data_IF_622393009942
#
_entry.id   IF_622393009942
#
_cell.length_a   1.000
_cell.length_b   1.000
_cell.length_c   1.000
_cell.angle_alpha   90.00
_cell.angle_beta   90.00
_cell.angle_gamma   90.00
#
_symmetry.space_group_name_H-M   'P 1'
#
loop_
_entity.id
_entity.type
_entity.pdbx_description
1 polymer ?
#
# COMPACT_ATOMS: atom_id res chain seq x y z
N UNK A 1 -39.01 8.78 -21.31
CA UNK A 1 -37.68 8.67 -21.70
C UNK A 1 -37.39 8.70 -20.18
N UNK A 2 -37.25 7.54 -19.40
CA UNK A 2 -36.37 6.62 -19.54
C UNK A 2 -35.84 6.23 -17.85
N UNK A 3 -36.38 5.64 -16.93
CA UNK A 3 -36.02 5.53 -15.51
C UNK A 3 -34.83 4.26 -15.52
N UNK A 4 -34.52 4.89 -16.21
CA UNK A 4 -32.59 3.28 -16.12
C UNK A 4 -31.83 4.12 -16.35
N UNK A 5 -30.69 4.12 -15.83
CA UNK A 5 -29.24 4.01 -15.80
C UNK A 5 -28.77 4.76 -17.64
N UNK A 6 -27.81 5.53 -17.66
CA UNK A 6 -27.08 6.01 -18.68
C UNK A 6 -26.48 3.93 -19.43
N UNK A 7 -26.24 4.35 -20.29
CA UNK A 7 -25.22 3.12 -20.91
C UNK A 7 -24.30 2.99 -20.01
N UNK A 8 -23.82 1.50 -19.58
CA UNK A 8 -23.08 1.28 -18.52
C UNK A 8 -21.16 1.19 -18.91
N UNK A 9 -20.77 2.75 -18.55
CA UNK A 9 -19.44 3.22 -19.12
C UNK A 9 -18.43 2.00 -18.70
N UNK A 10 -16.93 1.65 -19.06
CA UNK A 10 -15.93 1.16 -18.45
C UNK A 10 -15.96 1.39 -17.07
N UNK A 11 -15.78 2.55 -16.80
CA UNK A 11 -15.62 2.76 -15.20
C UNK A 11 -17.05 2.17 -14.53
N UNK A 12 -18.09 1.93 -14.56
CA UNK A 12 -19.11 1.61 -14.15
C UNK A 12 -18.58 -0.41 -13.89
N UNK A 13 -18.41 -1.02 -15.00
CA UNK A 13 -18.45 -2.05 -14.88
C UNK A 13 -17.25 -2.50 -14.65
N UNK A 14 -16.09 -1.81 -14.35
CA UNK A 14 -14.59 -2.14 -13.74
C UNK A 14 -15.03 -2.07 -11.56
N UNK A 15 -16.16 -1.19 -11.60
CA UNK A 15 -16.76 -1.31 -10.18
C UNK A 15 -18.00 -2.05 -9.82
N UNK A 16 -18.21 -2.46 -11.11
CA UNK A 16 -19.47 -3.48 -10.51
C UNK A 16 -18.81 -5.23 -10.16
N UNK A 17 -17.59 -5.07 -11.26
CA UNK A 17 -16.81 -6.41 -11.16
C UNK A 17 -15.82 -6.47 -9.64
N UNK A 18 -15.62 -4.86 -9.78
CA UNK A 18 -14.54 -5.19 -8.15
C UNK A 18 -15.46 -5.49 -6.38
N UNK A 19 -16.73 -4.88 -6.74
CA UNK A 19 -17.58 -4.77 -5.63
C UNK A 19 -18.83 -5.34 -5.84
N UNK A 20 -18.64 -6.34 -7.12
CA UNK A 20 -20.05 -7.21 -7.00
C UNK A 20 -21.38 -6.71 -7.03
N UNK A 21 -21.54 -5.24 -7.48
CA UNK A 21 -22.74 -4.53 -7.88
C UNK A 21 -23.34 -5.43 -8.15
N UNK A 22 -24.74 -5.53 -8.34
CA UNK A 22 -25.91 -5.89 -8.94
C UNK A 22 -26.41 -4.69 -9.92
N UNK A 23 -27.66 -5.06 -10.81
CA UNK A 23 -28.08 -4.01 -11.23
C UNK A 23 -28.86 -3.24 -10.65
N UNK A 24 -29.31 -4.01 -8.87
CA UNK A 24 -29.96 -3.43 -8.49
C UNK A 24 -29.61 -2.18 -7.55
N UNK A 25 -28.33 -2.78 -7.48
CA UNK A 25 -27.27 -1.70 -6.30
C UNK A 25 -26.92 -0.58 -7.62
N UNK A 26 -26.67 -0.19 -8.89
CA UNK A 26 -26.39 0.25 -9.87
C UNK A 26 -27.89 1.48 -9.90
N UNK A 27 -29.21 0.35 -9.92
CA UNK A 27 -30.78 1.39 -9.62
C UNK A 27 -30.67 1.92 -8.75
N UNK A 28 -30.35 1.49 -7.57
CA UNK A 28 -30.15 2.66 -6.38
C UNK A 28 -29.13 3.53 -6.31
N UNK A 29 -27.89 3.84 -7.12
CA UNK A 29 -27.00 4.45 -7.17
C UNK A 29 -27.74 5.75 -8.05
N UNK A 30 -28.33 5.25 -9.13
CA UNK A 30 -28.95 6.33 -10.27
C UNK A 30 -29.85 7.11 -9.48
N UNK A 31 -31.21 6.07 -8.51
CA UNK A 31 -31.66 6.90 -8.01
C UNK A 31 -31.28 7.85 -7.20
N UNK A 32 -30.37 7.94 -6.35
CA UNK A 32 -29.73 8.89 -5.58
C UNK A 32 -28.66 9.81 -6.46
N UNK A 33 -28.23 9.70 -7.35
CA UNK A 33 -27.60 10.67 -8.35
C UNK A 33 -29.18 11.56 -8.86
N UNK A 34 -30.28 11.11 -9.34
CA UNK A 34 -31.08 11.83 -10.50
C UNK A 34 -31.75 12.81 -9.25
N UNK A 35 -32.17 12.86 -7.42
CA UNK A 35 -31.81 13.22 -7.15
C UNK A 35 -31.57 14.94 -6.71
N UNK A 36 -30.35 14.36 -7.39
CA UNK A 36 -29.01 15.74 -7.46
C UNK A 36 -28.91 16.28 -8.29
N UNK A 37 -28.94 15.50 -9.70
CA UNK A 37 -29.20 15.77 -11.37
C UNK A 37 -30.94 16.84 -11.23
N UNK A 38 -30.85 17.79 -10.98
CA UNK A 38 -32.54 18.19 -10.92
C UNK A 38 -32.25 18.62 -12.06
N UNK A 39 -31.84 19.34 -12.81
CA UNK A 39 -31.87 19.75 -14.33
C UNK A 39 -31.65 19.15 -15.37
N UNK A 40 -31.50 18.11 -14.99
CA UNK A 40 -31.48 16.37 -16.05
C UNK A 40 -30.19 16.83 -17.34
N UNK A 41 -29.40 17.20 -16.22
CA UNK A 41 -28.09 17.60 -17.33
C UNK A 41 -27.32 16.22 -17.40
N UNK A 42 -27.88 15.05 -16.29
CA UNK A 42 -26.55 14.48 -16.82
C UNK A 42 -25.24 14.56 -15.61
N UNK A 43 -24.99 15.26 -14.88
CA UNK A 43 -24.09 15.54 -14.09
C UNK A 43 -24.33 16.17 -12.94
N UNK A 44 -23.51 16.17 -11.39
CA UNK A 44 -23.60 16.56 -10.98
C UNK A 44 -22.35 17.62 -10.30
N UNK A 45 -22.31 19.02 -10.28
CA UNK A 45 -21.36 19.83 -9.82
C UNK A 45 -20.78 19.52 -8.68
N UNK A 46 -19.52 19.96 -8.79
CA UNK A 46 -18.75 19.13 -6.94
C UNK A 46 -19.54 19.92 -5.87
N UNK A 47 -19.40 21.39 -5.74
CA UNK A 47 -20.60 22.63 -4.96
C UNK A 47 -21.91 21.76 -4.38
N UNK A 48 -22.72 21.02 -5.55
CA UNK A 48 -23.62 20.38 -4.91
C UNK A 48 -23.24 19.18 -3.92
N UNK A 49 -22.71 18.31 -4.76
CA UNK A 49 -21.95 17.11 -3.75
C UNK A 49 -21.58 17.30 -2.57
N UNK A 50 -20.73 18.40 -2.07
CA UNK A 50 -20.42 18.46 -1.12
C UNK A 50 -21.49 18.77 -0.21
N UNK A 51 -22.20 20.02 -0.54
CA UNK A 51 -22.89 20.80 0.65
C UNK A 51 -24.07 20.07 0.61
N UNK A 52 -25.02 19.42 -0.73
CA UNK A 52 -26.08 18.91 -0.41
C UNK A 52 -25.88 17.29 -0.42
N UNK A 53 -25.17 16.55 -0.66
CA UNK A 53 -25.27 15.10 -0.31
C UNK A 53 -24.19 14.43 0.70
N UNK A 54 -23.14 15.35 0.77
CA UNK A 54 -22.28 14.84 2.05
C UNK A 54 -22.63 15.98 3.38
N UNK A 55 -23.45 17.41 2.99
CA UNK A 55 -23.42 18.02 4.02
C UNK A 55 -22.12 18.21 4.83
N UNK A 56 -21.34 18.62 4.46
CA UNK A 56 -20.15 19.63 4.34
C UNK A 56 -19.80 19.96 3.56
N UNK A 57 -18.98 21.52 4.18
CA UNK A 57 -18.06 22.42 3.37
C UNK A 57 -17.23 21.91 2.49
N UNK A 58 -16.79 22.06 1.57
CA UNK A 58 -15.82 22.00 -0.10
C UNK A 58 -14.30 22.00 1.14
N UNK A 59 -13.97 20.93 1.67
CA UNK A 59 -12.54 20.60 1.66
C UNK A 59 -11.55 20.23 0.93
N UNK A 60 -10.22 19.95 1.53
CA UNK A 60 -9.30 19.32 0.78
C UNK A 60 -9.13 18.22 0.60
N UNK A 61 -9.72 17.53 1.67
CA UNK A 61 -10.24 15.61 1.40
C UNK A 61 -10.85 15.90 -0.13
N UNK A 62 -12.12 16.62 0.03
CA UNK A 62 -13.14 16.98 -0.89
C UNK A 62 -12.64 16.89 -2.20
N UNK A 63 -11.61 17.96 -2.22
CA UNK A 63 -10.72 18.16 -3.49
C UNK A 63 -9.98 17.43 -4.44
N UNK A 64 -9.21 16.63 -3.30
CA UNK A 64 -8.44 15.34 -3.73
C UNK A 64 -9.14 14.21 -4.24
N UNK A 65 -10.21 13.73 -3.51
CA UNK A 65 -10.92 12.85 -3.73
C UNK A 65 -11.30 13.29 -5.45
N UNK A 66 -11.88 14.40 -5.32
CA UNK A 66 -12.29 14.61 -6.91
C UNK A 66 -11.38 14.70 -7.95
N UNK A 67 -10.12 15.13 -7.55
CA UNK A 67 -9.00 15.34 -8.53
C UNK A 67 -8.52 13.48 -9.15
N UNK A 68 -8.69 12.80 -8.08
CA UNK A 68 -7.96 10.97 -8.41
C UNK A 68 -9.41 10.85 -9.33
N UNK A 69 -10.57 11.03 -9.74
CA UNK A 69 -11.16 10.61 -10.24
C UNK A 69 -11.61 11.64 -11.43
N UNK A 70 -11.91 13.16 -11.58
CA UNK A 70 -12.62 13.49 -12.40
C UNK A 70 -11.02 13.92 -13.09
N UNK A 71 -10.41 12.92 -14.06
CA UNK A 71 -9.01 13.37 -14.77
C UNK A 71 -9.09 14.63 -15.98
N UNK A 72 -10.59 14.95 -16.04
CA UNK A 72 -10.89 16.05 -16.92
C UNK A 72 -11.39 17.28 -16.77
N UNK A 73 -10.79 18.00 -15.15
CA UNK A 73 -11.04 18.84 -14.48
C UNK A 73 -12.26 19.40 -15.20
N UNK A 74 -13.85 19.17 -14.94
CA UNK A 74 -14.71 19.60 -15.24
C UNK A 74 -15.71 20.31 -14.48
N UNK A 75 -15.02 20.13 -12.97
CA UNK A 75 -15.85 20.30 -11.82
C UNK A 75 -17.12 20.47 -11.79
N UNK A 76 -17.71 19.25 -12.39
CA UNK A 76 -18.74 18.28 -12.39
C UNK A 76 -18.89 16.87 -12.64
N UNK A 77 -19.91 16.43 -12.19
CA UNK A 77 -19.50 14.58 -11.92
C UNK A 77 -20.48 13.85 -12.76
N UNK A 78 -20.09 13.25 -13.50
CA UNK A 78 -20.88 12.34 -14.43
C UNK A 78 -21.25 11.01 -13.49
N UNK A 79 -22.23 10.29 -14.21
CA UNK A 79 -22.99 9.17 -13.48
C UNK A 79 -21.79 8.06 -13.16
N UNK A 80 -20.73 7.99 -13.92
CA UNK A 80 -19.91 6.70 -14.06
C UNK A 80 -18.84 7.15 -13.16
N UNK A 81 -18.69 8.81 -12.77
CA UNK A 81 -17.33 8.78 -12.24
C UNK A 81 -17.92 9.31 -10.39
N UNK A 82 -19.45 9.38 -10.49
CA UNK A 82 -19.91 9.42 -8.89
C UNK A 82 -19.92 8.30 -8.35
N UNK A 83 -20.26 7.32 -9.43
CA UNK A 83 -20.19 5.49 -9.13
C UNK A 83 -18.70 5.56 -8.21
N UNK A 84 -18.00 5.59 -9.42
CA UNK A 84 -16.55 5.22 -9.06
C UNK A 84 -15.92 6.26 -7.68
N UNK A 85 -16.13 7.31 -7.68
CA UNK A 85 -15.84 8.44 -6.28
C UNK A 85 -16.78 7.39 -5.27
N UNK A 86 -17.71 7.37 -5.25
CA UNK A 86 -18.17 7.42 -4.02
C UNK A 86 -18.03 5.61 -3.81
N UNK A 87 -18.00 4.71 -4.07
CA UNK A 87 -17.41 3.28 -4.12
C UNK A 87 -15.93 3.26 -3.83
N UNK A 88 -14.94 3.86 -4.10
CA UNK A 88 -13.68 4.06 -3.96
C UNK A 88 -13.31 4.50 -2.99
N UNK A 89 -14.18 5.80 -2.36
CA UNK A 89 -14.11 6.84 -1.17
C UNK A 89 -14.50 5.62 -0.08
N UNK A 90 -15.96 5.39 -0.41
CA UNK A 90 -16.59 4.53 1.11
C UNK A 90 -15.83 3.43 1.36
N UNK A 91 -15.13 2.48 0.43
CA UNK A 91 -14.26 1.37 0.73
C UNK A 91 -13.25 1.40 1.85
N UNK A 92 -12.53 2.60 1.35
CA UNK A 92 -11.64 3.06 2.10
C UNK A 92 -11.85 2.30 4.02
N UNK A 93 -10.93 1.95 4.46
CA UNK A 93 -10.45 1.68 5.37
C UNK A 93 -9.67 2.52 6.41
N UNK A 94 -9.15 2.48 7.79
CA UNK A 94 -8.29 3.68 7.94
C UNK A 94 -7.34 4.23 7.26
N UNK A 95 -6.50 2.93 7.26
CA UNK A 95 -5.00 2.94 7.07
C UNK A 95 -5.10 3.32 5.47
N UNK A 96 -6.77 3.59 4.84
CA UNK A 96 -6.57 3.71 3.15
C UNK A 96 -6.67 5.25 3.47
N UNK A 97 -7.83 5.91 4.54
CA UNK A 97 -7.72 7.00 4.49
C UNK A 97 -6.33 7.73 4.85
N UNK A 98 -5.65 7.10 6.13
CA UNK A 98 -4.78 7.94 6.16
C UNK A 98 -3.47 7.98 5.27
N UNK A 99 -3.14 7.11 4.16
CA UNK A 99 -2.73 6.96 3.16
C UNK A 99 -3.04 8.18 2.24
N UNK A 100 -4.45 7.99 1.81
CA UNK A 100 -4.56 9.35 1.21
C UNK A 100 -4.79 10.39 1.34
N UNK A 101 -4.50 10.53 2.74
CA UNK A 101 -4.56 12.11 3.44
C UNK A 101 -3.32 12.44 3.37
N UNK A 102 -2.09 11.67 3.79
CA UNK A 102 -0.95 11.27 3.21
C UNK A 102 -0.21 12.22 2.19
N UNK A 103 -0.83 11.05 1.01
CA UNK A 103 -0.81 11.89 -0.48
C UNK A 103 -1.29 13.05 -0.27
N UNK A 104 -2.37 13.65 -0.36
CA UNK A 104 -3.28 14.84 0.00
C UNK A 104 -2.07 16.18 0.16
N UNK A 105 -1.56 15.46 1.42
CA UNK A 105 -0.73 16.65 1.89
C UNK A 105 0.65 16.80 1.66
N UNK A 106 1.21 15.69 1.14
CA UNK A 106 3.13 15.85 0.49
C UNK A 106 2.23 16.13 -0.81
N UNK A 107 2.50 17.53 -1.14
CA UNK A 107 2.43 18.35 -2.40
C UNK A 107 3.58 17.84 -3.19
N UNK A 108 4.49 17.98 -2.98
CA UNK A 108 5.85 18.04 -3.67
C UNK A 108 5.86 16.33 -4.32
N UNK A 109 5.53 15.06 -3.66
CA UNK A 109 5.62 13.82 -3.53
C UNK A 109 6.71 13.61 -3.51
N UNK A 110 7.47 13.98 -2.80
CA UNK A 110 8.94 13.65 -2.02
C UNK A 110 9.02 12.57 -0.84
N UNK A 111 7.48 11.94 -0.63
CA UNK A 111 7.35 11.28 0.47
C UNK A 111 7.59 11.33 1.71
N UNK A 112 7.59 12.86 1.92
CA UNK A 112 7.31 13.27 2.91
C UNK A 112 6.95 14.56 3.78
N UNK A 113 5.92 14.78 4.79
CA UNK A 113 5.54 15.83 4.91
C UNK A 113 6.36 16.89 5.42
N UNK A 114 6.77 18.31 4.84
CA UNK A 114 7.71 18.89 5.37
C UNK A 114 7.13 19.93 6.21
N UNK A 115 7.38 20.98 7.00
CA UNK A 115 6.61 21.83 8.13
C UNK A 115 5.94 22.48 7.29
N UNK A 116 5.64 23.41 6.02
CA UNK A 116 4.98 24.29 5.43
C UNK A 116 3.59 23.45 5.38
N UNK A 117 3.89 22.24 4.72
CA UNK A 117 2.74 21.69 4.34
C UNK A 117 1.76 20.90 5.59
N UNK A 118 2.81 20.73 6.65
CA UNK A 118 1.79 20.38 7.74
C UNK A 118 1.08 21.73 8.26
N UNK A 119 1.33 22.62 8.51
CA UNK A 119 1.01 24.12 8.74
C UNK A 119 -0.56 23.84 8.29
N UNK A 120 -0.28 24.49 6.97
CA UNK A 120 -1.24 24.28 6.10
C UNK A 120 -2.20 23.02 6.01
N UNK A 121 -1.88 21.91 6.57
CA UNK A 121 -2.41 20.62 6.69
C UNK A 121 -3.84 20.89 8.42
N UNK A 122 -3.01 21.50 9.53
CA UNK A 122 -3.60 21.73 10.23
C UNK A 122 -4.33 23.14 10.37
N UNK A 123 -4.79 24.09 9.44
CA UNK A 123 -5.04 25.11 9.37
C UNK A 123 -6.57 24.99 8.57
N UNK A 124 -6.23 23.89 7.65
CA UNK A 124 -7.18 23.53 6.80
C UNK A 124 -8.15 22.37 7.07
N UNK A 125 -7.70 21.73 8.23
CA UNK A 125 -8.63 20.91 8.76
C UNK A 125 -9.33 21.41 10.02
N UNK A 126 -9.30 22.33 10.87
CA UNK A 126 -9.37 23.24 11.68
C UNK A 126 -9.68 24.34 11.73
N UNK A 127 -10.33 24.72 10.64
CA UNK A 127 -10.77 26.24 10.38
C UNK A 127 -12.09 26.93 11.64
N UNK A 128 -12.61 26.17 12.58
CA UNK A 128 -12.95 26.68 14.19
C UNK A 128 -12.02 26.45 15.46
N UNK A 129 -10.74 26.52 14.75
CA UNK A 129 -9.77 26.48 15.98
C UNK A 129 -9.04 25.41 16.67
N UNK A 130 -7.82 25.10 16.49
CA UNK A 130 -6.79 24.62 17.46
C UNK A 130 -5.79 25.04 17.10
N UNK A 131 -5.30 26.02 17.91
CA UNK A 131 -4.12 26.77 17.27
C UNK A 131 -2.91 26.63 18.22
N UNK A 132 -3.32 26.06 19.64
CA UNK A 132 -2.21 25.75 20.51
C UNK A 132 -1.55 23.97 20.42
N UNK A 133 -2.47 23.37 20.90
CA UNK A 133 -1.98 21.92 20.93
C UNK A 133 -1.55 20.72 20.24
N UNK A 134 -2.23 21.44 18.88
CA UNK A 134 -1.34 20.70 17.74
C UNK A 134 -0.45 20.75 17.52
N UNK A 135 -0.11 21.98 17.21
CA UNK A 135 1.37 22.44 16.83
C UNK A 135 2.17 21.95 17.76
N UNK A 136 2.11 21.62 19.22
CA UNK A 136 3.08 21.67 19.91
C UNK A 136 2.54 19.64 19.85
N UNK A 137 2.12 19.38 19.71
CA UNK A 137 1.86 17.45 19.18
C UNK A 137 2.45 16.97 18.31
N UNK A 138 2.49 17.98 17.30
CA UNK A 138 3.08 18.10 16.26
C UNK A 138 4.48 17.78 16.45
N UNK A 139 5.38 18.56 17.07
CA UNK A 139 6.77 18.85 17.39
C UNK A 139 7.01 17.38 18.53
N UNK A 140 6.24 16.95 18.76
CA UNK A 140 6.47 15.74 19.80
C UNK A 140 6.46 14.33 19.00
N UNK A 141 6.05 14.36 17.68
CA UNK A 141 5.50 13.32 17.12
C UNK A 141 6.94 12.78 15.77
N UNK A 142 7.06 14.36 15.56
CA UNK A 142 8.92 14.15 14.56
C UNK A 142 9.75 13.24 15.59
N UNK A 143 9.99 12.44 15.02
CA UNK A 143 10.62 11.17 16.38
C UNK A 143 12.37 10.91 15.81
N UNK A 144 12.70 11.55 14.76
CA UNK A 144 13.73 11.43 14.09
C UNK A 144 14.96 12.82 14.22
N UNK A 145 13.47 14.18 14.47
CA UNK A 145 14.16 15.72 14.49
C UNK A 145 14.83 16.20 13.12
N UNK A 146 14.11 15.04 12.32
CA UNK A 146 15.04 15.88 10.81
C UNK A 146 14.06 17.01 10.14
N UNK A 147 12.45 17.03 10.68
CA UNK A 147 11.60 18.14 10.53
C UNK A 147 11.03 17.68 9.02
N UNK A 148 10.90 16.76 8.70
CA UNK A 148 10.57 15.91 7.47
C UNK A 148 9.03 14.63 8.44
N UNK A 149 8.33 14.90 7.68
CA UNK A 149 7.18 13.81 8.49
C UNK A 149 7.03 12.90 7.94
N UNK A 150 7.62 11.56 8.02
CA UNK A 150 7.39 9.86 6.99
C UNK A 150 5.68 9.43 7.46
N UNK A 151 5.42 8.87 6.63
CA UNK A 151 3.92 7.64 6.55
C UNK A 151 4.03 7.26 8.03
N UNK A 152 5.00 6.71 9.00
CA UNK A 152 5.04 6.16 10.31
C UNK A 152 4.56 7.42 11.28
N UNK A 153 5.47 8.34 11.41
CA UNK A 153 5.26 8.88 11.95
C UNK A 153 3.86 10.06 11.67
N UNK A 154 3.26 10.04 10.47
CA UNK A 154 1.81 10.32 10.37
C UNK A 154 0.97 9.36 10.81
N UNK A 155 1.33 8.08 10.89
CA UNK A 155 0.21 7.29 11.17
C UNK A 155 0.52 7.33 12.71
N UNK A 156 1.56 7.74 13.71
CA UNK A 156 1.58 7.57 14.93
C UNK A 156 1.09 9.22 15.43
N UNK A 157 0.94 9.98 14.73
CA UNK A 157 0.16 11.17 15.40
C UNK A 157 -1.35 10.87 15.00
N UNK A 158 -1.55 10.03 14.13
CA UNK A 158 -3.34 9.73 13.63
C UNK A 158 -3.62 8.78 15.12
N UNK A 159 -2.78 7.91 15.69
CA UNK A 159 -3.08 7.00 16.74
C UNK A 159 -3.24 8.14 18.28
N UNK A 160 -2.32 9.29 18.23
CA UNK A 160 -2.47 9.71 19.58
C UNK A 160 -2.98 11.31 19.30
N UNK A 161 -3.49 11.87 18.33
CA UNK A 161 -4.50 12.74 17.71
C UNK A 161 -5.68 12.27 16.42
N UNK A 162 -6.30 11.28 16.82
CA UNK A 162 -7.54 10.99 15.66
C UNK A 162 -8.15 11.89 15.63
N UNK A 163 -9.01 12.64 16.17
CA UNK A 163 -9.40 14.44 15.89
C UNK A 163 -8.91 14.68 14.61
N UNK A 164 -7.52 14.62 14.28
CA UNK A 164 -7.18 15.67 12.94
C UNK A 164 -7.51 14.98 12.08
N UNK A 165 -7.70 13.94 11.22
CA UNK A 165 -8.16 13.32 10.54
C UNK A 165 -10.00 13.25 10.47
N UNK A 166 -10.39 14.17 11.55
CA UNK A 166 -11.94 13.82 11.72
C UNK A 166 -12.84 14.32 10.50
N UNK A 167 -11.95 15.27 10.01
CA UNK A 167 -12.95 15.61 8.90
C UNK A 167 -12.87 14.80 7.98
N UNK A 168 -12.34 13.74 7.03
CA UNK A 168 -11.89 12.79 6.51
C UNK A 168 -12.94 11.86 6.68
N UNK A 169 -13.14 10.95 7.67
CA UNK A 169 -13.82 10.29 8.28
C UNK A 169 -15.25 10.78 8.33
N UNK A 170 -15.47 12.20 8.77
CA UNK A 170 -17.17 13.08 8.97
C UNK A 170 -17.48 12.74 7.54
N UNK A 171 -16.68 13.48 6.51
CA UNK A 171 -17.17 13.28 5.06
C UNK A 171 -17.66 12.37 4.67
N UNK A 172 -16.65 10.71 4.61
CA UNK A 172 -17.06 9.20 4.35
C UNK A 172 -18.22 9.01 5.15
N UNK A 173 -18.65 8.91 6.17
CA UNK A 173 -19.65 8.73 6.78
C UNK A 173 -20.92 9.89 6.52
N UNK A 174 -21.15 10.75 6.11
CA UNK A 174 -21.69 11.58 5.71
C UNK A 174 -22.59 10.86 4.26
N UNK A 175 -21.41 10.62 3.30
CA UNK A 175 -21.39 10.79 2.34
C UNK A 175 -21.64 8.63 2.12
N UNK A 176 -21.68 7.91 2.92
CA UNK A 176 -22.28 6.61 3.09
C UNK A 176 -23.88 6.60 3.62
N UNK A 177 -24.00 7.66 4.44
CA UNK A 177 -25.07 7.86 5.41
C UNK A 177 -26.09 8.56 4.01
N UNK A 178 -25.80 9.40 3.07
CA UNK A 178 -26.63 9.95 2.39
C UNK A 178 -26.84 8.89 0.79
N UNK A 179 -25.85 8.14 0.74
CA UNK A 179 -26.16 7.10 -0.34
C UNK A 179 -25.94 6.11 -0.13
N UNK A 180 -27.02 5.58 -0.48
CA UNK A 180 -27.12 4.08 0.13
C UNK A 180 -27.46 3.92 1.57
N UNK A 181 -27.12 4.54 2.52
CA UNK A 181 -27.23 4.17 3.44
C UNK A 181 -25.86 3.31 4.35
N UNK A 182 -25.75 3.51 5.22
CA UNK A 182 -24.98 3.00 6.56
C UNK A 182 -24.91 1.77 6.62
N UNK A 183 -26.19 1.40 6.57
CA UNK A 183 -26.25 -0.13 7.01
C UNK A 183 -26.03 -0.95 5.71
N UNK A 184 -26.29 -0.59 4.00
CA UNK A 184 -25.80 -1.01 3.52
C UNK A 184 -24.13 -1.12 2.79
N UNK A 185 -24.14 0.12 3.30
CA UNK A 185 -21.83 -0.36 3.50
C UNK A 185 -21.10 -0.65 4.43
N UNK A 186 -22.00 -1.23 5.34
CA UNK A 186 -21.63 -1.93 6.11
C UNK A 186 -21.63 -3.20 5.83
N UNK A 187 -22.84 -3.95 5.50
CA UNK A 187 -22.87 -5.42 4.28
C UNK A 187 -22.22 -5.31 3.38
N UNK A 188 -21.97 -4.11 2.72
CA UNK A 188 -20.65 -4.02 1.25
C UNK A 188 -19.47 -4.45 1.74
N UNK A 189 -19.14 -3.67 2.82
CA UNK A 189 -17.70 -3.75 3.04
C UNK A 189 -17.19 -5.59 3.65
N UNK A 190 -18.38 -5.59 4.40
CA UNK A 190 -18.11 -7.60 5.10
C UNK A 190 -18.33 -8.53 3.78
N UNK A 191 -18.97 -8.12 2.95
CA UNK A 191 -18.96 -9.28 1.95
C UNK A 191 -17.52 -8.99 1.13
N UNK A 192 -16.95 -7.91 0.74
CA UNK A 192 -15.91 -7.76 -0.12
C UNK A 192 -15.05 -8.25 0.73
N UNK A 193 -15.11 -8.12 2.00
CA UNK A 193 -13.73 -8.37 2.73
C UNK A 193 -14.02 -10.06 3.26
N UNK A 194 -15.19 -10.91 3.04
CA UNK A 194 -15.21 -12.07 2.83
C UNK A 194 -14.81 -12.78 1.88
N UNK A 195 -15.05 -11.72 0.40
CA UNK A 195 -14.76 -12.69 -0.81
C UNK A 195 -13.44 -12.63 -0.71
N UNK A 196 -12.35 -11.55 -0.22
CA UNK A 196 -11.16 -11.40 -1.02
C UNK A 196 -10.43 -12.77 0.53
N UNK A 197 -10.92 -12.47 1.88
CA UNK A 197 -10.44 -13.69 2.57
C UNK A 197 -10.45 -15.21 1.94
N UNK A 198 -11.84 -15.42 1.16
CA UNK A 198 -11.64 -16.74 0.61
C UNK A 198 -10.72 -17.06 -0.59
N UNK A 199 -10.62 -15.78 -1.42
CA UNK A 199 -9.81 -15.64 -2.27
C UNK A 199 -8.45 -16.07 -2.05
N UNK A 200 -8.16 -15.23 -0.93
CA UNK A 200 -6.71 -15.48 -0.58
C UNK A 200 -6.45 -16.85 0.19
N UNK A 201 -7.72 -17.64 0.90
CA UNK A 201 -7.16 -18.95 1.15
C UNK A 201 -7.28 -19.80 0.43
N UNK A 202 -7.84 -19.62 -1.04
CA UNK A 202 -7.72 -20.67 -1.94
C UNK A 202 -6.39 -20.75 -2.80
N UNK A 203 -5.68 -19.31 -2.58
CA UNK A 203 -4.81 -18.72 -3.22
C UNK A 203 -3.07 -19.62 -2.71
N UNK A 204 -3.47 -19.81 -1.00
CA UNK A 204 -2.65 -20.10 -0.06
C UNK A 204 -2.86 -21.73 -0.05
N UNK A 205 -3.75 -22.08 -0.31
CA UNK A 205 -4.20 -23.70 -0.28
C UNK A 205 -3.44 -24.26 -1.90
N UNK A 206 -3.28 -23.37 -2.86
CA UNK A 206 -2.75 -24.17 -4.25
C UNK A 206 -1.09 -23.51 -4.34
N UNK A 207 -0.96 -22.17 -3.61
CA UNK A 207 0.66 -21.98 -2.94
C UNK A 207 1.25 -23.17 -2.58
N UNK A 208 0.39 -23.69 -1.79
CA UNK A 208 1.64 -24.70 -0.93
C UNK A 208 1.92 -25.88 -1.75
N UNK A 209 0.68 -26.29 -2.55
CA UNK A 209 0.08 -27.36 -3.12
C UNK A 209 1.54 -27.41 -4.30
N UNK A 210 1.73 -26.53 -4.98
CA UNK A 210 3.15 -25.93 -5.78
C UNK A 210 4.16 -26.68 -4.60
N UNK A 211 3.98 -25.57 -3.88
CA UNK A 211 5.19 -25.68 -3.12
C UNK A 211 5.70 -26.88 -2.79
N UNK A 212 4.89 -27.94 -2.54
CA UNK A 212 5.05 -29.49 -2.35
C UNK A 212 5.64 -30.02 -3.14
N UNK A 213 4.60 -29.43 -4.78
CA UNK A 213 4.88 -29.97 -6.00
C UNK A 213 6.81 -29.93 -6.40
N UNK A 214 6.96 -28.74 -6.44
CA UNK A 214 7.94 -28.70 -6.35
C UNK A 214 8.94 -29.02 -5.40
N UNK A 215 8.71 -29.42 -4.15
CA UNK A 215 9.71 -30.09 -3.32
C UNK A 215 9.85 -32.06 -3.49
N UNK A 216 8.52 -32.25 -4.10
CA UNK A 216 8.65 -33.64 -4.58
C UNK A 216 10.00 -33.86 -5.76
N UNK A 217 9.78 -32.71 -6.67
CA UNK A 217 10.90 -32.50 -7.85
C UNK A 217 12.01 -32.47 -7.77
N UNK A 218 12.48 -31.65 -6.60
CA UNK A 218 13.99 -31.19 -6.10
C UNK A 218 14.39 -32.67 -5.53
N UNK A 219 13.42 -33.31 -4.76
CA UNK A 219 14.06 -34.76 -4.14
C UNK A 219 13.97 -35.70 -4.70
N UNK A 220 13.17 -35.61 -5.74
CA UNK A 220 13.33 -36.84 -6.86
C UNK A 220 14.62 -36.82 -8.00
N UNK A 221 15.34 -35.67 -8.00
CA UNK A 221 16.37 -34.83 -8.72
C UNK A 221 17.60 -35.16 -7.78
N UNK A 222 17.61 -35.16 -6.32
CA UNK A 222 18.55 -35.57 -5.41
C UNK A 222 18.86 -36.88 -5.13
N UNK A 223 17.58 -37.62 -5.03
CA UNK A 223 17.72 -39.15 -5.23
C UNK A 223 17.83 -39.64 -6.37
N UNK A 224 17.59 -39.37 -7.56
CA UNK A 224 18.72 -39.63 -8.88
C UNK A 224 19.93 -39.46 -8.84
N UNK A 225 20.39 -38.50 -8.57
CA UNK A 225 21.72 -38.04 -8.26
C UNK A 225 22.32 -38.91 -7.29
N UNK A 226 21.99 -38.80 -6.06
CA UNK A 226 22.96 -39.69 -4.96
C UNK A 226 23.03 -41.24 -5.16
N UNK A 227 22.17 -41.86 -5.87
CA UNK A 227 21.48 -43.03 -5.77
C UNK A 227 20.90 -43.81 -4.51
N UNK A 228 20.19 -44.72 -4.69
CA UNK A 228 19.51 -45.14 -3.38
C UNK A 228 20.40 -45.49 -1.78
N UNK A 229 21.30 -46.19 -1.92
CA UNK A 229 21.92 -46.93 -1.13
C UNK A 229 22.35 -45.28 -0.22
N UNK A 230 23.32 -44.05 -0.93
CA UNK A 230 23.50 -43.20 -0.45
C UNK A 230 22.44 -42.30 0.22
N UNK A 231 21.50 -42.05 -0.61
CA UNK A 231 20.25 -41.56 -0.30
C UNK A 231 19.72 -42.02 1.29
N UNK A 232 19.91 -43.13 1.57
CA UNK A 232 19.15 -43.60 2.45
C UNK A 232 19.88 -44.04 4.11
N UNK A 233 21.44 -44.86 3.56
CA UNK A 233 22.24 -45.28 4.55
C UNK A 233 23.17 -44.13 5.25
N UNK A 234 22.83 -42.89 5.15
CA UNK A 234 23.85 -42.03 6.09
C UNK A 234 22.86 -41.70 7.22
N UNK A 235 23.77 -42.47 8.47
CA UNK A 235 23.34 -41.93 9.66
C UNK A 235 24.71 -41.77 10.81
N UNK A 236 24.45 -41.03 10.98
CA UNK A 236 25.64 -40.24 12.41
C UNK A 236 26.76 -39.73 12.18
N UNK A 237 27.04 -37.69 11.82
CA UNK A 237 27.47 -37.49 12.83
C UNK A 237 27.78 -36.33 11.81
N UNK A 238 27.82 -36.01 10.05
CA UNK A 238 27.97 -34.82 9.47
C UNK A 238 26.69 -34.20 8.61
N UNK A 239 25.31 -34.17 9.75
CA UNK A 239 24.00 -34.37 8.99
C UNK A 239 23.88 -32.22 8.65
N UNK A 240 24.57 -31.67 9.14
CA UNK A 240 24.75 -30.15 9.33
C UNK A 240 25.04 -30.07 8.02
N UNK A 241 26.48 -30.51 7.15
CA UNK A 241 27.47 -29.92 6.47
C UNK A 241 26.98 -30.93 5.06
N UNK A 242 25.85 -31.66 5.27
CA UNK A 242 25.33 -32.27 4.35
C UNK A 242 23.55 -31.73 3.68
N UNK A 243 23.60 -31.15 4.81
CA UNK A 243 22.02 -30.55 4.43
C UNK A 243 22.25 -29.13 4.08
N UNK A 244 23.40 -28.13 3.93
CA UNK A 244 24.19 -27.03 3.39
C UNK A 244 24.62 -27.43 2.02
N UNK A 245 25.08 -28.66 2.15
CA UNK A 245 25.54 -28.92 0.80
C UNK A 245 24.12 -29.52 -0.22
N UNK A 246 23.20 -30.46 0.05
CA UNK A 246 22.06 -29.92 -0.63
C UNK A 246 21.30 -29.14 -0.68
N UNK A 247 21.24 -28.35 -0.05
CA UNK A 247 20.58 -26.82 -0.20
C UNK A 247 21.05 -26.05 -1.15
N UNK A 248 22.54 -26.17 -0.96
CA UNK A 248 22.88 -25.18 -1.86
C UNK A 248 22.91 -25.90 -3.53
N UNK A 249 22.97 -26.94 -4.00
CA UNK A 249 23.47 -27.68 -5.16
C UNK A 249 22.01 -27.61 -5.56
N UNK A 250 20.51 -27.72 -4.88
CA UNK A 250 18.97 -27.57 -5.07
C UNK A 250 18.42 -26.94 -3.97
N UNK A 251 18.48 -25.74 -4.66
CA UNK A 251 18.07 -24.53 -3.61
C UNK A 251 16.75 -25.27 -3.83
N UNK A 252 15.35 -24.44 -3.02
CA UNK A 252 14.53 -24.18 -2.85
C UNK A 252 13.71 -23.25 -3.66
N UNK A 253 12.88 -23.75 -4.32
CA UNK A 253 11.81 -22.95 -5.14
C UNK A 253 11.00 -22.22 -4.29
N UNK A 254 10.99 -21.04 -4.33
CA UNK A 254 9.79 -20.24 -3.17
C UNK A 254 8.80 -20.28 -4.16
N UNK A 255 7.67 -21.01 -4.02
CA UNK A 255 5.94 -20.27 -4.47
C UNK A 255 5.69 -18.66 -3.87
N UNK A 256 5.54 -17.28 -4.82
CA UNK A 256 5.07 -16.31 -3.69
C UNK A 256 3.72 -16.12 -4.71
N UNK A 257 3.08 -15.68 -4.12
CA UNK A 257 1.79 -14.80 -4.36
C UNK A 257 1.93 -13.16 -4.63
N UNK A 258 2.03 -12.86 -6.02
CA UNK A 258 2.36 -11.46 -6.55
C UNK A 258 1.55 -10.51 -6.20
N UNK A 259 1.91 -9.15 -6.17
CA UNK A 259 0.68 -7.87 -6.12
C UNK A 259 -0.69 -8.35 -6.87
N UNK A 260 -0.67 -8.87 -8.11
CA UNK A 260 -1.66 -8.85 -9.15
C UNK A 260 -2.69 -10.77 -8.42
N UNK A 261 -2.03 -11.39 -7.05
CA UNK A 261 -2.43 -12.75 -6.95
C UNK A 261 -2.29 -13.70 -7.96
N UNK A 262 -1.26 -13.17 -8.59
CA UNK A 262 -1.14 -14.89 -9.58
C UNK A 262 0.18 -15.20 -8.98
N UNK A 263 0.66 -16.36 -8.80
CA UNK A 263 1.56 -17.41 -8.19
C UNK A 263 2.43 -17.35 -9.38
N UNK A 264 3.84 -16.91 -8.57
CA UNK A 264 5.32 -17.15 -9.11
C UNK A 264 6.31 -17.75 -8.38
N UNK A 265 6.92 -18.51 -9.43
CA UNK A 265 8.22 -19.52 -9.14
C UNK A 265 9.41 -18.43 -8.92
N UNK A 266 9.70 -18.29 -7.42
CA UNK A 266 11.13 -17.97 -7.37
C UNK A 266 12.35 -18.95 -7.25
N UNK A 267 13.35 -19.61 -8.04
CA UNK A 267 14.36 -20.08 -7.56
C UNK A 267 15.23 -19.33 -6.99
N UNK A 268 15.85 -19.12 -5.83
CA UNK A 268 17.19 -18.91 -5.11
C UNK A 268 18.50 -18.64 -5.98
N UNK A 269 18.84 -17.97 -6.17
CA UNK A 269 20.33 -17.54 -7.05
C UNK A 269 21.28 -19.01 -6.46
N UNK A 270 21.85 -19.80 -7.15
CA UNK A 270 22.68 -20.47 -6.44
C UNK A 270 23.72 -19.64 -5.92
N UNK A 271 23.62 -21.01 -4.67
CA UNK A 271 24.31 -20.19 -3.24
C UNK A 271 26.12 -20.53 -4.03
N UNK A 272 26.89 -19.65 -4.08
CA UNK A 272 28.31 -19.78 -4.81
C UNK A 272 28.87 -20.20 -4.03
N UNK A 273 30.20 -21.03 -4.16
CA UNK A 273 30.49 -22.13 -3.19
C UNK A 273 32.44 -21.40 -2.95
N UNK A 274 32.55 -21.91 -1.84
CA UNK A 274 34.00 -21.85 -1.38
C UNK A 274 34.80 -22.34 -2.48
N UNK A 275 35.30 -21.68 -3.62
CA UNK A 275 35.78 -22.93 -4.70
C UNK A 275 35.52 -22.33 -6.14
N UNK A 276 34.25 -21.84 -6.67
CA UNK A 276 33.84 -20.89 -7.36
C UNK A 276 34.91 -20.06 -7.76
N UNK A 277 35.77 -19.57 -9.09
CA UNK A 277 36.18 -18.36 -9.44
C UNK A 277 35.56 -16.72 -9.21
N UNK A 278 34.62 -17.17 -9.09
CA UNK A 278 33.23 -15.66 -8.67
C UNK A 278 33.78 -15.40 -7.27
N UNK A 279 33.04 -16.55 -6.34
CA UNK A 279 33.40 -16.43 -5.15
C UNK A 279 34.83 -16.21 -4.52
N UNK A 280 35.83 -16.68 -5.52
CA UNK A 280 36.82 -16.17 -4.64
C UNK A 280 36.93 -14.67 -5.24
N UNK A 281 36.84 -14.31 -6.41
CA UNK A 281 37.15 -12.96 -7.01
C UNK A 281 36.21 -12.29 -5.89
N UNK A 282 34.93 -12.55 -5.64
CA UNK A 282 34.10 -11.66 -4.38
C UNK A 282 34.69 -11.69 -3.44
N UNK A 283 35.26 -12.53 -2.68
CA UNK A 283 36.05 -12.29 -1.16
C UNK A 283 37.43 -11.98 -1.39
N UNK A 284 37.79 -12.24 -2.45
CA UNK A 284 39.61 -11.17 -2.38
C UNK A 284 38.93 -9.55 -2.57
N UNK A 285 38.17 -9.21 -3.38
CA UNK A 285 37.41 -8.19 -3.72
C UNK A 285 37.50 -7.01 -2.70
N UNK A 286 36.45 -8.06 -1.49
CA UNK A 286 36.01 -7.60 -0.08
C UNK A 286 37.24 -7.86 0.76
N UNK A 287 37.87 -8.36 1.00
CA UNK A 287 39.05 -8.45 1.80
C UNK A 287 40.13 -7.40 1.33
N UNK A 288 40.20 -7.23 -0.09
CA UNK A 288 41.11 -5.62 -0.68
C UNK A 288 40.78 -4.32 -0.54
N UNK A 289 38.91 -4.29 -0.44
CA UNK A 289 38.43 -3.34 0.03
C UNK A 289 38.27 -2.65 1.14
N UNK A 290 38.31 -3.80 2.45
CA UNK A 290 38.42 -4.20 4.05
C UNK A 290 39.87 -3.62 3.96
N UNK A 291 40.99 -3.89 3.55
CA UNK A 291 42.38 -3.94 3.99
C UNK A 291 42.69 -2.58 3.17
N UNK A 292 42.13 -1.82 1.69
CA UNK A 292 42.16 -0.07 1.78
C UNK A 292 41.36 0.69 2.54
N UNK A 293 40.44 0.08 3.11
CA UNK A 293 39.74 0.85 4.15
C UNK A 293 40.79 1.16 5.30
N UNK A 294 41.18 -0.27 5.58
CA UNK A 294 42.24 -0.20 7.01
C UNK A 294 43.35 0.81 6.85
N UNK A 295 43.69 0.93 5.51
CA UNK A 295 44.77 1.54 5.33
C UNK A 295 44.71 3.19 4.67
N UNK A 296 43.59 3.64 4.51
CA UNK A 296 43.10 4.65 4.26
C UNK A 296 42.89 5.78 6.01
N UNK A 297 42.57 5.19 6.72
CA UNK A 297 42.37 5.17 8.36
C UNK A 297 43.57 5.35 8.88
N UNK A 298 44.32 4.73 8.51
CA UNK A 298 46.27 4.48 8.70
C UNK A 298 47.03 5.90 8.39
N UNK A 299 46.75 6.39 7.66
CA UNK A 299 47.23 7.40 6.91
C UNK A 299 46.25 8.86 7.58
N UNK A 300 45.19 8.82 7.81
CA UNK A 300 44.54 10.05 8.18
C UNK A 300 44.68 10.40 10.01
N UNK A 301 45.55 9.55 10.60
CA UNK A 301 46.13 9.79 12.08
C UNK A 301 47.47 10.01 12.19
N UNK A 302 48.44 10.22 11.20
CA UNK A 302 49.78 10.50 10.97
C UNK A 302 50.04 12.11 10.69
N UNK A 303 49.18 13.14 10.31
CA UNK A 303 49.00 14.07 10.00
C UNK A 303 48.51 15.28 11.08
N UNK A 304 48.37 15.05 11.96
CA UNK A 304 48.05 15.59 13.10
C UNK A 304 48.86 16.16 14.60
N UNK A 305 50.07 16.11 14.01
CA UNK A 305 51.02 16.45 15.23
C UNK A 305 51.33 18.04 14.47
N UNK A 306 52.02 19.21 14.14
CA UNK A 306 52.08 20.03 13.59
C UNK A 306 51.71 20.77 14.75
N UNK A 307 52.57 21.44 15.71
CA UNK A 307 52.42 22.27 16.88
C UNK A 307 52.71 23.73 15.97
N UNK A 308 51.97 25.37 16.25
CA UNK A 308 52.40 26.09 16.10
C UNK A 308 53.77 27.03 16.68
N UNK A 309 54.55 27.29 16.12
CA UNK A 309 55.59 27.71 16.68
C UNK A 309 55.65 29.22 16.44
N UNK A 310 55.45 30.25 17.29
CA UNK A 310 55.64 31.42 17.33
C UNK A 310 54.68 32.46 16.82
#
# INVERSE_FOLDING_TARGET
>A
MGNKPPVSDERIQRVQERMKLTNSDISGFWNVFRKWDKDREGVISLEVFFRDICKEERNLFGDAIFELIDSEDTACIEFGEFVQAVCTFAMFQTKDVLRFSFFIFDKDKNGYIDKDELELFVRTLHTGGMQGNVMQALHTIDFNGDGKFDFLEFNALHERFPTVLYPAFRLQSQMCYNIMGTTWWNKKKVEIQNIFEETMRKLEKERRLEQRRQDKVRNQGIRAEMGFVAYYSYHRKDLMKKRDYLERMNPRVEVIIDKDNVLQTKTPDPIKKPGDEQFLRDEEEKEEEARNATKGSTNSSKNRFQAPKQ
#
